data_IF_727278920095
#
_entry.id   IF_727278920095
#
_cell.length_a   1.000
_cell.length_b   1.000
_cell.length_c   1.000
_cell.angle_alpha   90.00
_cell.angle_beta   90.00
_cell.angle_gamma   90.00
#
_symmetry.space_group_name_H-M   'P 1'
#
loop_
_entity.id
_entity.type
_entity.pdbx_description
1 polymer ?
#
# COMPACT_ATOMS: atom_id res chain seq x y z
N UNK A 1 15.88 22.08 -8.22
CA UNK A 1 16.46 20.99 -7.11
C UNK A 1 15.36 20.97 -6.62
N UNK A 2 13.99 20.30 -6.56
CA UNK A 2 12.76 19.94 -6.11
C UNK A 2 12.45 19.55 -4.53
N UNK A 3 12.60 20.90 -3.71
CA UNK A 3 12.32 20.40 -2.04
C UNK A 3 11.01 19.25 -2.34
N UNK A 4 11.27 17.92 -2.09
CA UNK A 4 10.12 17.00 -1.74
C UNK A 4 9.64 17.91 -0.62
N UNK A 5 8.61 18.44 -0.47
CA UNK A 5 7.66 18.66 0.46
C UNK A 5 7.03 17.40 0.95
N UNK A 6 7.96 17.00 2.43
CA UNK A 6 7.24 15.74 2.89
C UNK A 6 6.04 15.98 3.35
N UNK A 7 5.42 15.53 2.83
CA UNK A 7 3.32 15.97 2.86
C UNK A 7 3.05 15.17 4.24
N UNK A 8 3.19 16.04 4.82
CA UNK A 8 2.38 16.00 6.38
C UNK A 8 1.71 14.47 6.11
N UNK A 9 2.11 13.16 6.86
CA UNK A 9 1.01 12.04 6.79
C UNK A 9 0.19 12.43 7.40
N UNK A 10 -1.17 12.93 6.42
CA UNK A 10 -2.66 12.98 7.27
C UNK A 10 -2.93 11.35 7.73
N UNK A 11 -3.34 11.35 9.03
CA UNK A 11 -3.07 10.75 10.24
C UNK A 11 -2.98 8.98 9.12
N UNK A 12 -2.58 7.89 10.41
CA UNK A 12 -2.39 6.33 9.48
C UNK A 12 -3.59 5.87 9.75
N UNK A 13 -4.47 6.43 10.41
CA UNK A 13 -5.60 5.73 10.04
C UNK A 13 -6.65 6.45 8.70
N UNK A 14 -6.46 7.29 8.11
CA UNK A 14 -7.09 7.62 6.68
C UNK A 14 -6.23 6.92 5.84
N UNK A 15 -4.81 6.49 5.43
CA UNK A 15 -4.40 5.51 4.67
C UNK A 15 -5.01 4.00 4.81
N UNK A 16 -5.01 4.09 5.97
CA UNK A 16 -6.17 2.60 6.31
C UNK A 16 -7.40 2.27 6.06
N UNK A 17 -8.04 3.15 6.23
CA UNK A 17 -9.59 3.83 5.17
C UNK A 17 -9.12 3.57 4.11
N UNK A 18 -8.47 4.34 3.33
CA UNK A 18 -8.53 4.29 2.00
C UNK A 18 -8.34 3.21 1.14
N UNK A 19 -7.52 1.86 1.75
CA UNK A 19 -7.33 0.94 1.51
C UNK A 19 -8.34 0.20 1.43
N UNK A 20 -9.26 -0.04 2.97
CA UNK A 20 -10.24 -0.81 2.50
C UNK A 20 -11.48 -0.63 1.90
N UNK A 21 -11.72 0.73 1.27
CA UNK A 21 -12.74 1.20 0.45
C UNK A 21 -11.92 0.98 -0.86
N UNK A 22 -10.77 1.28 -1.24
CA UNK A 22 -10.12 1.46 -2.68
C UNK A 22 -10.51 -0.61 -2.98
N UNK A 23 -9.87 -1.14 -1.96
CA UNK A 23 -10.03 -2.49 -1.98
C UNK A 23 -10.79 -3.46 -2.58
N UNK A 24 -12.01 -2.55 -1.86
CA UNK A 24 -13.70 -3.42 -2.29
C UNK A 24 -13.81 -2.85 -3.33
N UNK A 25 -13.96 -1.33 -3.62
CA UNK A 25 -14.39 -0.98 -4.96
C UNK A 25 -13.87 -1.50 -5.81
N UNK A 26 -13.07 -1.89 -5.91
CA UNK A 26 -11.28 -2.27 -7.04
C UNK A 26 -11.68 -4.24 -6.97
N UNK A 27 -12.14 -4.68 -6.16
CA UNK A 27 -12.85 -5.50 -5.89
C UNK A 27 -14.04 -6.46 -6.61
N UNK A 28 -14.69 -5.30 -6.46
CA UNK A 28 -16.03 -5.56 -7.29
C UNK A 28 -16.21 -5.17 -8.90
N UNK A 29 -15.16 -4.30 -8.93
CA UNK A 29 -15.51 -3.81 -10.09
C UNK A 29 -15.00 -4.63 -11.25
N UNK A 30 -13.35 -5.29 -10.71
CA UNK A 30 -12.96 -6.18 -11.44
C UNK A 30 -13.29 -7.53 -11.58
N UNK A 31 -14.46 -7.98 -11.05
CA UNK A 31 -15.35 -9.07 -10.62
C UNK A 31 -16.46 -9.10 -11.82
N UNK A 32 -16.51 -7.95 -12.58
CA UNK A 32 -17.35 -7.86 -13.23
C UNK A 32 -16.64 -8.45 -14.70
N UNK A 33 -15.84 -8.40 -15.38
CA UNK A 33 -15.42 -9.21 -16.56
C UNK A 33 -15.72 -10.54 -16.11
N UNK A 34 -15.85 -11.02 -15.02
CA UNK A 34 -15.80 -12.34 -14.80
C UNK A 34 -17.01 -13.18 -15.23
N UNK A 35 -18.10 -12.39 -15.28
CA UNK A 35 -19.44 -12.49 -15.66
C UNK A 35 -19.37 -13.47 -17.13
N UNK A 36 -18.23 -12.54 -18.60
CA UNK A 36 -18.46 -13.38 -19.31
C UNK A 36 -17.84 -14.66 -19.45
N UNK A 37 -16.97 -15.24 -18.91
CA UNK A 37 -16.17 -16.66 -18.98
C UNK A 37 -17.77 -17.43 -18.39
N UNK A 38 -17.55 -18.43 -19.68
CA UNK A 38 -18.92 -19.44 -19.21
C UNK A 38 -18.32 -20.81 -18.78
N UNK A 39 -16.62 -20.86 -18.50
CA UNK A 39 -16.20 -21.92 -17.95
C UNK A 39 -15.94 -21.48 -16.30
N UNK A 40 -16.13 -22.51 -15.74
CA UNK A 40 -16.39 -22.33 -13.95
C UNK A 40 -14.58 -22.31 -13.73
N UNK A 41 -13.42 -23.20 -14.07
CA UNK A 41 -12.54 -23.49 -13.59
C UNK A 41 -11.20 -21.93 -14.19
N UNK A 42 -11.77 -21.69 -15.41
CA UNK A 42 -11.26 -20.69 -15.81
C UNK A 42 -11.33 -19.31 -15.23
N UNK A 43 -12.62 -18.90 -15.00
CA UNK A 43 -13.02 -18.19 -14.18
C UNK A 43 -12.38 -17.80 -12.55
N UNK A 44 -12.20 -18.74 -11.88
CA UNK A 44 -11.55 -19.32 -10.74
C UNK A 44 -10.25 -19.02 -10.91
N UNK A 45 -9.36 -19.45 -11.39
CA UNK A 45 -8.09 -19.26 -11.58
C UNK A 45 -7.90 -17.37 -11.79
N UNK A 46 -8.81 -16.68 -13.00
CA UNK A 46 -8.67 -15.53 -13.25
C UNK A 46 -9.10 -14.69 -12.32
N UNK A 47 -9.86 -15.07 -11.75
CA UNK A 47 -10.48 -14.25 -10.67
C UNK A 47 -9.32 -14.20 -9.24
N UNK A 48 -8.13 -15.26 -9.05
CA UNK A 48 -7.28 -15.35 -8.11
C UNK A 48 -6.08 -14.49 -8.50
N UNK A 49 -5.69 -14.39 -9.79
CA UNK A 49 -4.45 -13.58 -10.37
C UNK A 49 -4.65 -12.08 -10.47
N UNK A 50 -6.41 -11.99 -10.91
CA UNK A 50 -6.90 -10.20 -10.93
C UNK A 50 -6.98 -10.14 -9.40
N UNK A 51 -7.46 -10.93 -8.39
CA UNK A 51 -7.65 -10.16 -6.91
C UNK A 51 -6.01 -10.09 -6.53
N UNK A 52 -5.01 -10.66 -6.23
CA UNK A 52 -3.93 -10.66 -6.27
C UNK A 52 -3.21 -9.61 -6.59
N UNK A 53 -3.60 -8.77 -8.03
CA UNK A 53 -3.13 -7.84 -8.51
C UNK A 53 -3.70 -6.51 -7.86
N UNK A 54 -5.35 -6.42 -7.43
CA UNK A 54 -6.04 -5.51 -6.88
C UNK A 54 -5.23 -5.21 -5.55
N UNK A 55 -5.11 -6.67 -4.75
CA UNK A 55 -4.32 -6.72 -3.39
C UNK A 55 -2.85 -5.84 -3.52
N UNK A 56 -2.46 -6.00 -4.86
CA UNK A 56 -0.94 -5.39 -4.57
C UNK A 56 -0.96 -4.08 -5.23
N UNK A 57 -1.98 -3.50 -5.92
CA UNK A 57 -2.26 -1.92 -6.38
C UNK A 57 -2.55 -1.64 -4.86
N UNK A 58 -3.79 -1.88 -4.15
CA UNK A 58 -3.96 -1.40 -2.98
C UNK A 58 -2.61 -1.50 -1.95
N UNK A 59 -2.03 -2.74 -1.81
CA UNK A 59 -0.66 -2.39 -0.74
C UNK A 59 0.00 -0.97 -1.50
N UNK A 60 -0.13 -1.16 -2.84
CA UNK A 60 1.21 0.51 -3.04
C UNK A 60 1.00 2.08 -2.52
N UNK A 61 -0.01 1.71 -1.53
CA UNK A 61 -0.53 2.91 -1.37
C UNK A 61 -0.83 2.89 0.70
N UNK A 62 -0.35 2.49 0.87
CA UNK A 62 -0.37 1.66 2.44
C UNK A 62 1.42 2.24 2.96
N UNK A 63 1.84 3.27 3.22
CA UNK A 63 3.35 3.19 3.47
C UNK A 63 3.50 1.78 5.01
N UNK A 64 2.86 1.31 5.50
CA UNK A 64 2.99 0.24 6.50
C UNK A 64 2.37 -0.64 6.21
N UNK A 65 3.08 -2.13 5.69
CA UNK A 65 2.41 -3.21 4.78
C UNK A 65 2.04 -3.81 5.74
N UNK A 66 2.05 -3.98 6.86
CA UNK A 66 1.04 -5.05 7.71
C UNK A 66 -0.52 -4.60 7.82
N UNK A 67 -0.78 -2.99 7.74
CA UNK A 67 -1.58 -2.58 7.53
C UNK A 67 -2.79 -2.83 6.19
N UNK A 68 -1.61 -2.55 5.30
CA UNK A 68 -1.69 -2.49 3.82
C UNK A 68 -2.47 -3.82 3.74
N UNK A 69 -1.83 -5.09 4.35
CA UNK A 69 -2.20 -6.27 4.11
C UNK A 69 -3.65 -6.33 5.39
N UNK A 70 -3.74 -5.91 5.93
CA UNK A 70 -4.67 -6.21 6.46
C UNK A 70 -6.17 -5.32 5.80
N UNK A 71 -5.83 -4.14 5.64
CA UNK A 71 -6.82 -3.79 4.57
C UNK A 71 -7.16 -3.92 3.61
N UNK A 72 -6.19 -4.69 2.76
CA UNK A 72 -6.71 -5.40 1.11
C UNK A 72 -7.44 -6.68 1.54
N UNK A 73 -7.09 -7.79 2.98
CA UNK A 73 -7.61 -8.51 2.83
C UNK A 73 -9.59 -8.66 3.83
N UNK A 74 -9.42 -7.25 4.21
CA UNK A 74 -10.80 -6.66 5.05
C UNK A 74 -11.54 -6.60 3.77
N UNK A 75 -11.01 -5.80 2.90
CA UNK A 75 -11.91 -4.83 1.41
C UNK A 75 -12.18 -6.09 0.56
N UNK A 76 -10.71 -7.23 0.15
CA UNK A 76 -11.48 -8.12 -0.67
C UNK A 76 -12.02 -9.14 -0.42
N UNK A 77 -12.18 -9.35 1.48
CA UNK A 77 -13.37 -10.53 1.87
C UNK A 77 -14.50 -10.12 1.81
N UNK A 78 -14.76 -8.66 2.07
CA UNK A 78 -16.05 -8.37 2.20
C UNK A 78 -16.75 -7.71 0.55
N UNK A 79 -16.02 -7.26 0.16
CA UNK A 79 -16.01 -7.00 -1.99
C UNK A 79 -16.29 -8.82 -2.61
N UNK A 80 -15.88 -9.00 -1.73
CA UNK A 80 -16.36 -10.64 -2.84
C UNK A 80 -17.28 -11.50 -2.31
N UNK A 81 -17.23 -11.25 -1.00
CA UNK A 81 -18.92 -11.86 -0.25
C UNK A 81 -19.82 -11.15 -0.81
N UNK A 82 -20.10 -9.75 -0.83
CA UNK A 82 -20.60 -8.69 -1.32
C UNK A 82 -21.26 -9.19 -3.19
N UNK A 83 -20.70 -9.15 -3.88
CA UNK A 83 -20.19 -9.57 -5.22
C UNK A 83 -21.37 -11.27 -5.62
N UNK A 84 -20.36 -12.13 -4.50
CA UNK A 84 -21.28 -13.55 -4.46
C UNK A 84 -22.99 -13.07 -4.29
N UNK A 85 -23.40 -12.19 -3.06
CA UNK A 85 -24.58 -12.09 -2.68
C UNK A 85 -25.49 -11.35 -3.79
N UNK A 86 -24.88 -10.79 -4.28
CA UNK A 86 -25.33 -10.09 -5.88
C UNK A 86 -26.12 -10.51 -6.56
N UNK A 87 -24.88 -11.35 -7.38
CA UNK A 87 -24.91 -12.10 -8.88
C UNK A 87 -24.26 -13.23 -8.38
N UNK A 88 -24.30 -14.59 -7.60
CA UNK A 88 -24.74 -15.85 -7.73
C UNK A 88 -25.21 -16.10 -6.38
N UNK A 89 -26.20 -16.79 -6.84
CA UNK A 89 -27.32 -16.90 -5.27
C UNK A 89 -26.92 -18.67 -4.95
N UNK A 90 -26.14 -19.15 -4.03
CA UNK A 90 -26.41 -20.10 -3.58
C UNK A 90 -25.47 -20.14 -2.03
N UNK A 91 -25.59 -21.43 -1.68
CA UNK A 91 -24.95 -21.77 -0.19
C UNK A 91 -23.51 -22.51 0.13
N UNK A 92 -23.42 -22.12 1.86
CA UNK A 92 -22.32 -22.61 1.91
C UNK A 92 -21.00 -22.60 1.90
N UNK A 93 -20.41 -23.18 0.74
CA UNK A 93 -18.90 -22.93 0.42
C UNK A 93 -18.57 -22.10 0.31
N UNK A 94 -19.30 -21.00 -0.74
CA UNK A 94 -18.84 -19.42 -0.97
C UNK A 94 -18.05 -18.96 0.41
N UNK A 95 -18.20 -19.35 1.53
CA UNK A 95 -17.29 -18.35 2.64
C UNK A 95 -16.04 -18.78 2.46
N UNK A 96 -15.71 -19.98 2.36
CA UNK A 96 -14.19 -20.65 2.04
C UNK A 96 -13.98 -20.03 1.15
N UNK A 97 -14.43 -19.88 -0.38
CA UNK A 97 -14.33 -18.85 -1.63
C UNK A 97 -13.76 -17.42 -1.08
N UNK A 98 -14.74 -16.45 -0.50
CA UNK A 98 -14.81 -15.18 -0.57
C UNK A 98 -13.08 -15.01 0.55
N UNK A 99 -13.15 -16.11 1.34
CA UNK A 99 -11.44 -16.55 2.41
C UNK A 99 -10.35 -16.32 1.83
N UNK A 100 -10.67 -17.31 0.70
CA UNK A 100 -9.55 -17.62 -0.05
C UNK A 100 -9.08 -16.82 -1.13
N UNK A 101 -9.81 -15.65 -1.23
CA UNK A 101 -10.40 -14.55 -2.35
C UNK A 101 -10.07 -13.63 -2.21
N UNK A 102 -10.22 -13.58 -0.32
CA UNK A 102 -9.58 -12.40 0.08
C UNK A 102 -8.11 -12.82 0.86
N UNK A 103 -7.72 -13.45 1.33
CA UNK A 103 -6.58 -14.13 1.32
C UNK A 103 -5.48 -13.84 0.08
N UNK A 104 -6.24 -13.80 -1.39
CA UNK A 104 -4.77 -13.67 -2.58
C UNK A 104 -4.45 -11.94 -2.32
N UNK A 105 -5.69 -11.44 -2.20
CA UNK A 105 -5.80 -10.03 -2.03
C UNK A 105 -5.27 -9.34 -1.07
N UNK A 106 -5.32 -9.74 -0.21
CA UNK A 106 -4.37 -9.49 1.48
C UNK A 106 -3.16 -10.01 0.82
N UNK A 107 -2.66 -10.95 0.48
CA UNK A 107 -1.02 -11.26 0.05
C UNK A 107 -1.08 -10.41 -0.92
N UNK A 108 -1.19 -10.30 -1.88
CA UNK A 108 -0.76 -9.11 -2.59
C UNK A 108 -0.63 -8.31 -2.63
N UNK A 109 -1.38 -7.18 -1.33
CA UNK A 109 -1.01 -6.35 -0.53
C UNK A 109 0.00 -6.08 0.47
N UNK A 110 -0.10 -7.62 1.38
CA UNK A 110 1.47 -7.41 2.55
C UNK A 110 3.08 -7.31 1.25
N UNK A 111 2.45 -8.20 0.38
CA UNK A 111 4.66 -8.26 -0.41
C UNK A 111 4.23 -7.15 -1.15
N UNK A 112 3.52 -6.58 -1.96
CA UNK A 112 3.59 -5.00 -2.20
C UNK A 112 3.93 -3.85 -1.48
N UNK A 113 3.24 -3.86 -0.21
CA UNK A 113 3.63 -3.04 1.06
C UNK A 113 5.15 -3.63 1.46
N UNK A 114 5.86 -4.83 1.81
CA UNK A 114 7.20 -5.26 2.42
C UNK A 114 8.31 -4.48 1.21
N UNK A 115 7.69 -4.92 -0.18
CA UNK A 115 8.51 -3.95 -1.46
C UNK A 115 8.41 -2.88 -1.54
N UNK A 116 7.56 -1.97 -1.19
CA UNK A 116 7.77 -0.67 -1.24
C UNK A 116 8.11 -0.54 -0.24
N UNK A 117 8.45 -1.23 1.18
CA UNK A 117 8.87 -0.51 2.47
C UNK A 117 10.56 -0.47 2.16
N UNK A 118 11.15 -1.62 1.48
CA UNK A 118 12.23 -1.71 0.91
C UNK A 118 12.75 -0.78 0.26
N UNK A 119 12.25 -0.24 -0.51
CA UNK A 119 12.71 0.98 -1.56
C UNK A 119 12.79 2.37 -0.96
N UNK A 120 11.85 2.76 0.29
CA UNK A 120 11.85 3.76 0.90
C UNK A 120 12.75 3.54 1.51
N UNK A 121 13.24 2.41 2.10
CA UNK A 121 14.45 2.19 3.62
C UNK A 121 15.89 2.26 2.21
N UNK A 122 15.70 2.38 1.25
CA UNK A 122 16.73 1.87 0.18
C UNK A 122 17.08 3.54 -0.23
N UNK A 123 16.23 4.46 -0.64
CA UNK A 123 16.31 5.69 -0.58
C UNK A 123 16.32 6.45 0.40
N UNK A 124 15.70 6.51 1.98
CA UNK A 124 16.61 6.94 2.97
C UNK A 124 17.52 6.38 3.46
N UNK A 125 18.40 5.87 3.36
CA UNK A 125 19.83 5.46 3.68
C UNK A 125 20.84 5.76 2.22
N UNK A 126 20.02 5.63 1.23
CA UNK A 126 21.26 6.81 0.18
C UNK A 126 20.95 8.68 0.50
N UNK A 127 20.06 8.66 1.28
CA UNK A 127 19.89 10.14 1.71
C UNK A 127 20.99 10.81 2.68
N UNK A 128 21.85 11.75 2.69
CA UNK A 128 22.82 12.27 3.51
C UNK A 128 22.75 12.87 4.54
N UNK A 129 22.69 11.29 5.65
CA UNK A 129 22.27 11.91 6.93
C UNK A 129 22.71 13.20 7.97
N UNK A 130 23.64 13.87 7.57
CA UNK A 130 24.59 15.10 7.68
C UNK A 130 25.12 15.72 6.47
N UNK A 131 25.23 17.28 6.45
CA UNK A 131 25.43 18.19 5.90
C UNK A 131 26.72 18.54 6.54
N UNK A 132 27.94 19.52 5.64
CA UNK A 132 28.63 20.18 5.95
C UNK A 132 28.38 21.66 6.66
N UNK A 133 29.25 22.18 7.34
CA UNK A 133 29.32 23.51 7.46
C UNK A 133 30.05 23.82 6.36
N UNK A 134 29.70 24.72 5.44
CA UNK A 134 30.47 25.24 4.18
C UNK A 134 31.31 26.38 5.12
N UNK A 135 31.46 26.75 5.86
CA UNK A 135 32.23 27.63 6.26
C UNK A 135 33.74 27.05 7.27
N UNK A 136 33.38 25.95 8.06
CA UNK A 136 34.56 25.61 9.01
C UNK A 136 34.48 23.76 8.87
N UNK A 137 33.51 23.32 7.50
CA UNK A 137 33.85 21.50 7.38
C UNK A 137 33.42 21.11 8.58
N UNK A 138 32.72 21.13 9.28
CA UNK A 138 32.17 20.54 10.80
C UNK A 138 30.77 19.55 10.30
N UNK A 139 30.61 18.34 10.56
CA UNK A 139 29.30 17.65 10.61
C UNK A 139 28.04 18.41 11.17
N UNK A 140 26.99 18.40 10.50
CA UNK A 140 25.82 19.40 11.35
C UNK A 140 24.67 18.40 10.96
N UNK A 141 23.29 18.12 11.74
CA UNK A 141 22.49 17.97 11.35
C UNK A 141 21.48 18.77 9.90
N UNK A 142 21.28 17.48 9.54
CA UNK A 142 20.10 18.08 8.28
C UNK A 142 19.17 19.87 8.61
N UNK A 143 18.74 19.97 9.86
CA UNK A 143 17.65 20.59 10.33
C UNK A 143 18.49 21.75 11.53
N UNK A 144 19.70 21.63 11.22
CA UNK A 144 20.13 22.40 12.53
C UNK A 144 20.22 24.06 11.61
N UNK A 145 19.98 25.09 12.14
CA UNK A 145 20.24 26.33 12.03
C UNK A 145 21.45 26.91 11.88
N UNK A 146 22.45 26.59 13.56
CA UNK A 146 23.70 26.83 13.53
C UNK A 146 24.68 26.27 13.32
N UNK A 147 25.90 26.27 13.66
CA UNK A 147 26.95 25.65 13.48
C UNK A 147 27.09 25.43 14.99
N UNK A 148 27.81 23.89 15.42
CA UNK A 148 28.03 23.75 16.79
C UNK A 148 29.71 23.88 16.93
N UNK A 149 30.36 24.15 16.37
CA UNK A 149 31.54 24.09 16.43
C UNK A 149 32.04 25.98 15.90
N UNK A 150 31.66 26.57 14.54
CA UNK A 150 31.93 27.62 14.24
C UNK A 150 30.72 28.82 14.83
N UNK A 151 30.02 28.48 15.39
CA UNK A 151 28.30 29.34 15.45
C UNK A 151 28.16 29.99 14.32
N UNK A 152 28.67 29.72 13.28
CA UNK A 152 27.78 30.31 12.02
C UNK A 152 25.91 30.18 11.95
N UNK A 153 25.70 30.93 11.43
CA UNK A 153 24.68 30.30 10.53
C UNK A 153 24.33 29.75 9.10
N UNK A 154 23.88 28.83 9.48
CA UNK A 154 23.59 27.89 7.88
C UNK A 154 22.43 27.96 7.02
N UNK A 155 22.62 28.11 5.99
CA UNK A 155 21.44 28.50 4.99
C UNK A 155 20.47 26.88 5.35
N UNK A 156 19.60 27.76 5.30
CA UNK A 156 18.57 26.41 5.14
C UNK A 156 18.05 25.86 3.84
N UNK A 157 18.58 24.54 3.64
CA UNK A 157 18.04 23.73 1.91
C UNK A 157 17.00 23.16 2.00
#
# INVERSE_FOLDING_TARGET
MAATRVRKLRNPLSGFALTIVGALALTVLVSIPTLLIPFPELRAIVLAFVLFGVGAAAGRTSYLGWMGFAGAFVGGFFGSVLFQSLFWPTGGWEYLLGLALGATCGIGGGVTGKLGLRRVARVVKALPRARRCQRCGARVGLTAQKCWSCRAFLPQA
#
